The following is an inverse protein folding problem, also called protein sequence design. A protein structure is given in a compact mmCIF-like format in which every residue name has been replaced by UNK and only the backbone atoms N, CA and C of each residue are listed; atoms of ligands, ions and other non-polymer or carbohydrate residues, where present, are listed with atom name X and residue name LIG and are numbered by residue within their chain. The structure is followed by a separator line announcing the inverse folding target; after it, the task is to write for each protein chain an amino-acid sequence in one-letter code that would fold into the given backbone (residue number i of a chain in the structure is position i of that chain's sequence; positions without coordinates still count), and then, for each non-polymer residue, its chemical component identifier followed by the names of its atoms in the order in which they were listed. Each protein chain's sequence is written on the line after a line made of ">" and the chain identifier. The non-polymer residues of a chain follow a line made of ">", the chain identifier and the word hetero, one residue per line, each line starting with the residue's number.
data_IF_581536025403
#
_entry.id   IF_581536025403
#
_cell.length_a   1.000
_cell.length_b   1.000
_cell.length_c   1.000
_cell.angle_alpha   90.00
_cell.angle_beta   90.00
_cell.angle_gamma   90.00
#
_symmetry.space_group_name_H-M   'P 1'
#
loop_
_entity.id
_entity.type
_entity.pdbx_description
1 polymer ?
#
# COMPACT_ATOMS: atom_id res chain seq x y z
N UNK A 1 -29.41 37.46 -14.45
CA UNK A 1 -28.04 37.50 -14.16
C UNK A 1 -26.70 36.64 -14.16
N UNK A 2 -25.79 37.60 -14.90
CA UNK A 2 -24.91 36.57 -15.52
C UNK A 2 -23.61 36.53 -14.75
N UNK A 3 -23.29 34.84 -14.35
CA UNK A 3 -22.18 34.80 -13.82
C UNK A 3 -20.91 34.12 -14.49
N UNK A 4 -20.16 35.10 -14.36
CA UNK A 4 -18.88 35.12 -15.15
C UNK A 4 -18.18 33.83 -14.12
N UNK A 5 -17.70 33.03 -15.28
CA UNK A 5 -16.99 31.73 -14.85
C UNK A 5 -15.43 32.00 -15.78
N UNK A 6 -14.67 33.02 -15.34
CA UNK A 6 -13.29 33.04 -15.86
C UNK A 6 -12.31 31.67 -14.93
N UNK A 7 -12.39 31.13 -15.02
CA UNK A 7 -10.89 29.81 -14.60
C UNK A 7 -9.26 30.37 -15.32
N UNK A 8 -8.96 31.34 -14.95
CA UNK A 8 -7.82 31.29 -15.53
C UNK A 8 -7.11 29.79 -15.59
N UNK A 9 -6.66 29.23 -16.72
CA UNK A 9 -6.06 28.23 -16.74
C UNK A 9 -4.31 28.79 -16.84
N UNK A 10 -3.41 28.52 -16.01
CA UNK A 10 -2.33 29.07 -16.07
C UNK A 10 -1.53 28.28 -17.30
N UNK A 11 -1.63 28.40 -18.45
CA UNK A 11 -0.70 28.21 -19.20
C UNK A 11 0.32 28.73 -18.63
N UNK A 12 1.65 28.04 -18.59
CA UNK A 12 2.79 28.31 -18.24
C UNK A 12 3.35 27.19 -18.65
N UNK A 13 3.62 27.39 -19.74
CA UNK A 13 4.79 26.47 -20.78
C UNK A 13 5.93 26.31 -20.34
N UNK A 14 6.71 24.64 -20.68
CA UNK A 14 8.04 24.73 -21.06
C UNK A 14 7.96 23.30 -21.65
N UNK A 15 7.75 23.09 -22.82
CA UNK A 15 8.91 22.54 -23.85
C UNK A 15 9.75 21.89 -22.50
N UNK A 16 9.59 20.34 -22.65
CA UNK A 16 10.22 19.20 -22.31
C UNK A 16 10.49 18.34 -23.63
N UNK A 17 11.38 18.51 -24.18
CA UNK A 17 11.75 18.56 -25.38
C UNK A 17 11.58 16.94 -25.69
N UNK A 18 11.11 16.90 -26.82
CA UNK A 18 10.77 15.70 -28.00
C UNK A 18 12.15 15.18 -28.34
N UNK A 19 12.55 14.44 -27.87
CA UNK A 19 13.79 13.42 -28.06
C UNK A 19 13.34 12.17 -28.46
N UNK A 20 12.19 12.02 -29.46
CA UNK A 20 11.79 10.60 -29.91
C UNK A 20 13.44 9.86 -30.52
N UNK A 21 13.67 9.33 -29.49
CA UNK A 21 14.70 8.18 -30.19
C UNK A 21 14.01 7.01 -31.00
N UNK A 22 13.67 6.82 -32.18
CA UNK A 22 13.22 5.35 -32.79
C UNK A 22 14.16 4.40 -32.73
N UNK A 23 13.57 3.27 -31.84
CA UNK A 23 14.66 2.14 -32.13
C UNK A 23 16.01 1.89 -30.81
N UNK A 24 15.24 1.51 -29.72
CA UNK A 24 15.92 1.16 -28.47
C UNK A 24 15.37 -0.15 -27.61
N UNK A 25 15.54 -1.16 -28.43
CA UNK A 25 15.36 -2.55 -27.98
C UNK A 25 16.36 -2.87 -27.01
N UNK A 26 16.48 -1.75 -26.07
CA UNK A 26 17.38 -2.24 -24.82
C UNK A 26 16.97 -2.86 -23.57
N UNK A 27 17.79 -3.82 -22.99
CA UNK A 27 17.28 -4.30 -22.15
C UNK A 27 17.32 -3.42 -20.93
N UNK A 28 17.77 -2.37 -20.50
CA UNK A 28 17.84 -1.71 -19.70
C UNK A 28 16.48 -0.63 -19.62
N UNK A 29 15.62 -0.87 -21.17
CA UNK A 29 14.88 0.47 -20.76
C UNK A 29 13.54 -0.59 -20.53
N UNK A 30 13.57 -2.11 -20.96
CA UNK A 30 12.48 -2.96 -20.25
C UNK A 30 12.78 -3.26 -18.91
N UNK A 31 13.87 -3.10 -17.95
CA UNK A 31 13.79 -3.36 -17.18
C UNK A 31 13.14 -2.41 -16.13
N UNK A 32 13.64 -1.25 -16.50
CA UNK A 32 12.94 0.36 -16.12
C UNK A 32 11.50 0.50 -16.21
N UNK A 33 10.95 -0.22 -17.30
CA UNK A 33 9.37 -0.63 -17.31
C UNK A 33 8.77 -0.88 -16.69
N UNK A 34 9.41 -2.52 -16.01
CA UNK A 34 8.67 -3.41 -15.57
C UNK A 34 9.27 -3.16 -14.19
N UNK A 35 9.88 -2.46 -13.47
CA UNK A 35 10.37 -1.60 -12.41
C UNK A 35 9.00 -0.91 -11.93
N UNK A 36 9.30 0.27 -12.98
CA UNK A 36 8.37 1.16 -12.74
C UNK A 36 6.58 0.75 -12.31
N UNK A 37 6.41 -0.33 -13.31
CA UNK A 37 4.92 -0.99 -13.27
C UNK A 37 4.69 -1.88 -12.02
N UNK A 38 5.81 -2.51 -11.40
CA UNK A 38 5.74 -3.35 -9.85
C UNK A 38 5.59 -2.30 -9.08
N UNK A 39 6.40 -0.90 -8.71
CA UNK A 39 6.18 0.04 -8.01
C UNK A 39 4.63 0.81 -8.46
N UNK A 40 3.80 1.42 -9.45
CA UNK A 40 2.59 1.68 -9.86
C UNK A 40 1.62 0.10 -9.15
N UNK A 41 2.02 -1.23 -9.41
CA UNK A 41 1.10 -1.49 -8.91
C UNK A 41 1.07 -2.41 -7.67
N UNK A 42 2.31 -2.35 -6.66
CA UNK A 42 2.20 -2.10 -5.24
C UNK A 42 1.41 -0.85 -4.70
N UNK A 43 1.37 0.85 -5.13
CA UNK A 43 0.60 1.50 -4.99
C UNK A 43 -0.32 1.50 -5.05
N UNK A 44 -0.97 0.68 -6.17
CA UNK A 44 -2.53 0.49 -6.45
C UNK A 44 -3.10 -0.81 -6.00
N UNK A 45 -1.98 -1.97 -5.22
CA UNK A 45 -2.89 -2.68 -4.42
C UNK A 45 -2.74 -2.32 -3.14
N UNK A 46 -1.91 -1.81 -2.39
CA UNK A 46 -1.66 -1.64 -0.72
C UNK A 46 -2.00 0.15 -0.56
N UNK A 47 -2.05 0.57 -1.46
CA UNK A 47 -2.38 2.36 -1.19
C UNK A 47 -0.77 2.91 -1.31
N UNK A 48 -0.61 4.04 -0.74
CA UNK A 48 0.44 5.02 -0.12
C UNK A 48 0.68 4.45 1.15
N UNK A 49 -0.22 3.98 1.94
CA UNK A 49 0.01 3.47 3.23
C UNK A 49 0.74 1.93 3.13
N UNK A 50 0.88 1.50 1.71
CA UNK A 50 1.39 -0.56 1.55
C UNK A 50 2.43 -0.41 2.68
N UNK A 51 3.98 0.42 2.90
CA UNK A 51 4.93 0.45 3.92
C UNK A 51 4.49 0.29 5.08
N UNK A 52 3.48 1.18 5.29
CA UNK A 52 2.56 1.29 6.82
C UNK A 52 2.07 -0.15 7.39
N UNK A 53 1.48 -0.49 6.07
CA UNK A 53 0.29 -1.96 6.43
C UNK A 53 1.47 -3.00 6.43
N UNK A 54 2.08 -2.93 5.46
CA UNK A 54 3.18 -3.90 5.73
C UNK A 54 4.24 -4.10 7.26
N UNK A 55 4.48 -2.89 7.71
CA UNK A 55 4.96 -2.78 9.56
C UNK A 55 4.39 -2.83 10.16
N UNK A 56 2.78 -3.14 10.21
CA UNK A 56 1.67 -3.21 11.30
C UNK A 56 1.82 -4.96 10.93
N UNK A 57 1.50 -5.14 9.61
CA UNK A 57 1.43 -6.70 9.57
C UNK A 57 2.92 -7.59 10.32
N UNK A 58 4.37 -6.99 10.32
CA UNK A 58 5.22 -7.74 10.61
C UNK A 58 5.27 -7.17 12.19
N UNK A 59 4.59 -6.44 13.11
CA UNK A 59 4.59 -5.84 14.39
C UNK A 59 3.95 -6.87 15.03
N UNK A 60 2.40 -7.13 14.19
CA UNK A 60 1.42 -7.56 15.24
C UNK A 60 0.97 -9.02 14.20
N UNK A 61 1.79 -9.97 14.05
CA UNK A 61 1.70 -11.20 13.35
C UNK A 61 -0.09 -11.90 13.89
N UNK A 62 -0.69 -12.11 13.05
CA UNK A 62 -2.66 -12.35 13.44
C UNK A 62 -2.46 -12.94 14.69
N UNK A 63 -2.58 -12.39 15.45
CA UNK A 63 -2.89 -12.96 17.42
C UNK A 63 -2.02 -13.73 17.66
N UNK A 64 -1.98 -13.02 18.83
CA UNK A 64 -1.51 -14.11 19.95
C UNK A 64 -1.85 -15.48 20.34
N UNK A 65 -0.81 -16.62 20.43
CA UNK A 65 -1.33 -17.44 20.38
C UNK A 65 -2.11 -17.86 21.24
N UNK A 66 -3.21 -18.52 20.67
CA UNK A 66 -4.35 -19.05 21.33
C UNK A 66 -3.95 -19.57 22.21
N UNK A 67 -5.01 -18.77 23.52
CA UNK A 67 -4.62 -19.42 25.29
C UNK A 67 -4.92 -20.46 25.76
N UNK A 68 -4.18 -21.56 25.86
CA UNK A 68 -4.47 -22.93 26.33
C UNK A 68 -5.88 -22.71 27.65
N UNK A 69 -7.20 -23.20 27.19
CA UNK A 69 -8.06 -23.45 27.86
C UNK A 69 -8.06 -24.57 29.02
N UNK A 70 -7.47 -24.36 30.05
CA UNK A 70 -7.80 -25.45 30.99
C UNK A 70 -8.77 -25.98 31.47
N UNK A 71 -9.33 -27.28 31.29
CA UNK A 71 -10.61 -28.00 31.80
C UNK A 71 -10.45 -27.30 33.53
N UNK A 72 -11.60 -26.28 33.58
CA UNK A 72 -12.30 -26.06 34.69
C UNK A 72 -13.07 -26.76 35.45
N UNK A 73 -12.55 -28.05 36.48
CA UNK A 73 -13.51 -28.88 37.13
C UNK A 73 -14.50 -27.60 38.27
N UNK A 74 -15.97 -27.57 37.94
CA UNK A 74 -16.64 -26.98 38.81
C UNK A 74 -17.22 -27.98 39.47
N UNK A 75 -16.55 -27.18 41.21
CA UNK A 75 -17.03 -27.94 42.51
C UNK A 75 -15.78 -29.15 42.88
N UNK A 76 -14.91 -28.54 43.88
CA UNK A 76 -14.60 -29.02 45.12
C UNK A 76 -15.36 -28.69 46.35
N UNK A 77 -16.27 -29.04 46.81
CA UNK A 77 -16.49 -28.38 48.23
C UNK A 77 -15.49 -29.47 49.08
N UNK A 78 -14.98 -28.41 49.54
CA UNK A 78 -14.36 -28.62 50.99
C UNK A 78 -15.41 -29.09 52.15
N UNK A 79 -14.63 -30.29 52.33
CA UNK A 79 -15.83 -30.83 53.71
C UNK A 79 -14.90 -30.22 54.64
N UNK A 80 -15.54 -29.37 55.19
CA UNK A 80 -14.69 -28.77 56.62
C UNK A 80 -15.36 -30.04 57.87
N UNK A 81 -13.74 -30.55 58.41
CA UNK A 81 -14.49 -31.77 59.81
C UNK A 81 -14.56 -30.84 60.97
#
# INVERSE_FOLDING_TARGET
>A
MQACRDAGAGDKGASMTTHANPTSTNPAKESLRKEQHEQRKAVEEHGADAELTKALEDTFPASDPVAAQAPTKPGATKQSH
#
